data_IF_219105034226
#
_entry.id   IF_219105034226
#
_cell.length_a   1.000
_cell.length_b   1.000
_cell.length_c   1.000
_cell.angle_alpha   90.00
_cell.angle_beta   90.00
_cell.angle_gamma   90.00
#
_symmetry.space_group_name_H-M   'P 1'
#
loop_
_entity.id
_entity.type
_entity.pdbx_description
1 polymer ?
#
# COMPACT_ATOMS: atom_id res chain seq x y z
N UNK A 1 16.33 -12.12 0.19
CA UNK A 1 15.52 -10.90 -0.10
C UNK A 1 15.17 -10.37 1.30
N UNK A 2 15.40 -8.99 1.01
CA UNK A 2 14.57 -8.45 2.53
C UNK A 2 12.93 -8.71 2.01
N UNK A 3 12.21 -8.74 3.09
CA UNK A 3 10.88 -8.86 3.61
C UNK A 3 10.43 -7.23 3.99
N UNK A 4 9.44 -7.26 3.22
CA UNK A 4 8.85 -5.99 3.84
C UNK A 4 7.08 -6.13 3.90
N UNK A 5 6.73 -5.49 5.05
CA UNK A 5 4.99 -5.60 4.44
C UNK A 5 4.23 -4.77 4.60
N UNK A 6 2.75 -5.14 3.75
CA UNK A 6 2.26 -3.81 3.13
C UNK A 6 0.79 -3.60 3.77
N UNK A 7 1.24 -2.49 4.87
CA UNK A 7 0.09 -2.44 5.74
C UNK A 7 -0.88 -1.14 5.27
N UNK A 8 -2.04 -1.19 5.29
CA UNK A 8 -2.52 -0.39 4.69
C UNK A 8 -3.69 0.45 5.91
N UNK A 9 -3.58 1.70 5.50
CA UNK A 9 -4.48 2.80 6.72
C UNK A 9 -5.56 3.16 5.69
N UNK A 10 -6.47 3.16 6.95
CA UNK A 10 -7.42 3.86 5.85
C UNK A 10 -8.19 4.75 6.96
N UNK A 11 -7.69 6.01 7.30
CA UNK A 11 -8.21 6.70 8.28
C UNK A 11 -7.48 6.39 9.28
N UNK A 12 -8.56 6.01 10.51
CA UNK A 12 -7.54 5.02 12.19
C UNK A 12 -7.53 4.02 12.08
N UNK A 13 -8.31 3.36 10.80
CA UNK A 13 -8.06 1.75 10.57
C UNK A 13 -6.49 1.36 10.28
N UNK A 14 -6.04 0.59 10.60
CA UNK A 14 -4.76 -0.26 10.34
C UNK A 14 -4.90 -2.08 9.89
N UNK A 15 -4.88 -2.15 8.87
CA UNK A 15 -4.78 -3.26 8.11
C UNK A 15 -3.38 -3.74 8.07
N UNK A 16 -2.64 -4.56 9.45
CA UNK A 16 -1.50 -5.01 8.86
C UNK A 16 -1.73 -5.99 8.44
N UNK A 17 -0.38 -6.54 7.85
CA UNK A 17 -0.32 -7.45 6.93
C UNK A 17 1.12 -8.29 7.43
N UNK A 18 0.45 -9.47 8.06
CA UNK A 18 1.00 -10.80 8.82
C UNK A 18 1.87 -11.03 8.63
N UNK A 19 2.70 -11.79 7.60
CA UNK A 19 3.02 -12.62 6.75
C UNK A 19 4.52 -11.38 6.49
N UNK A 20 3.90 -10.47 4.96
CA UNK A 20 4.91 -9.71 4.38
C UNK A 20 5.38 -10.51 3.35
N UNK A 21 6.32 -10.22 2.56
CA UNK A 21 6.78 -10.64 1.66
C UNK A 21 7.95 -10.18 0.62
N UNK A 22 8.81 -11.31 0.26
CA UNK A 22 10.02 -10.73 -0.39
C UNK A 22 10.47 -9.90 -1.62
N UNK A 23 10.66 -9.13 -1.43
CA UNK A 23 11.07 -7.98 -2.33
C UNK A 23 12.42 -7.86 -2.92
N UNK A 24 12.50 -7.17 -3.77
CA UNK A 24 14.21 -7.28 -4.42
C UNK A 24 14.53 -6.09 -3.87
N UNK A 25 13.63 -5.02 -3.64
CA UNK A 25 14.17 -3.55 -2.81
C UNK A 25 12.94 -2.83 -2.61
N UNK A 26 13.45 -1.82 -1.76
CA UNK A 26 12.13 -1.10 -1.32
C UNK A 26 11.66 -0.45 -2.83
N UNK A 27 12.38 -0.45 -3.96
CA UNK A 27 11.62 -0.04 -4.82
C UNK A 27 10.70 -0.67 -5.51
N UNK A 28 10.96 -2.13 -5.56
CA UNK A 28 9.63 -3.01 -5.83
C UNK A 28 8.34 -3.27 -5.15
N UNK A 29 9.36 -3.13 -3.70
CA UNK A 29 7.61 -2.95 -2.99
C UNK A 29 6.91 -2.34 -2.29
N UNK A 30 7.55 -0.80 -3.11
CA UNK A 30 6.97 0.42 -3.63
C UNK A 30 5.95 0.12 -4.79
N UNK A 31 6.28 -0.36 -5.66
CA UNK A 31 5.35 -0.74 -7.24
C UNK A 31 4.30 -1.84 -7.09
N UNK A 32 4.74 -2.78 -5.73
CA UNK A 32 3.72 -3.50 -5.54
C UNK A 32 2.39 -3.07 -4.96
N UNK A 33 3.18 -1.59 -3.97
CA UNK A 33 2.15 -1.03 -3.00
C UNK A 33 1.30 -0.10 -3.97
N UNK A 34 1.85 0.77 -5.34
CA UNK A 34 1.05 1.24 -6.11
C UNK A 34 0.12 -0.34 -6.69
N UNK A 35 0.39 -0.76 -6.96
CA UNK A 35 -0.62 -1.57 -7.36
C UNK A 35 -1.66 -2.37 -6.85
N UNK A 36 -1.46 -2.39 -5.95
CA UNK A 36 -2.67 -2.73 -4.44
C UNK A 36 -3.58 -1.74 -3.94
N UNK A 37 -2.76 -0.12 -4.12
CA UNK A 37 -3.56 0.46 -3.93
C UNK A 37 -4.87 0.96 -5.40
N UNK A 38 -4.22 0.73 -6.36
CA UNK A 38 -5.23 1.02 -7.42
C UNK A 38 -6.32 -0.39 -7.65
N UNK A 39 -5.89 -1.34 -6.96
CA UNK A 39 -6.76 -2.52 -7.09
C UNK A 39 -7.52 -2.24 -5.80
N UNK A 40 -7.69 -1.72 -4.62
CA UNK A 40 -8.60 -0.97 -3.59
C UNK A 40 -9.47 -0.23 -4.20
N UNK A 41 -9.02 0.62 -4.98
CA UNK A 41 -9.70 2.07 -5.11
C UNK A 41 -10.45 1.59 -6.41
N UNK A 42 -10.16 1.30 -7.47
CA UNK A 42 -11.04 0.05 -8.23
C UNK A 42 -12.22 -0.83 -8.05
N UNK A 43 -11.90 -1.10 -6.87
CA UNK A 43 -12.94 -2.81 -6.16
C UNK A 43 -14.18 -1.46 -5.79
N UNK A 44 -13.79 -0.07 -4.76
CA UNK A 44 -14.55 0.46 -4.25
C UNK A 44 -15.52 1.14 -5.35
N UNK A 45 -14.98 2.12 -6.34
CA UNK A 45 -15.77 2.63 -7.29
C UNK A 45 -16.85 1.63 -7.92
N UNK A 46 -16.30 0.72 -8.26
CA UNK A 46 -17.14 -0.94 -8.54
C UNK A 46 -18.55 -1.06 -8.31
N UNK A 47 -18.04 -0.97 -6.44
CA UNK A 47 -19.28 -0.62 -5.52
C UNK A 47 -20.51 -0.03 -5.61
N UNK A 48 -19.39 1.11 -6.26
CA UNK A 48 -20.22 2.59 -6.12
C UNK A 48 -20.03 3.62 -4.88
N UNK A 49 -18.89 3.15 -3.86
CA UNK A 49 -18.32 3.76 -2.97
C UNK A 49 -16.92 4.56 -3.65
N UNK A 50 -17.13 6.28 -2.82
CA UNK A 50 -16.06 6.54 -2.89
C UNK A 50 -14.41 6.23 -2.81
N UNK A 51 -13.59 6.27 -3.23
CA UNK A 51 -12.63 6.25 -2.84
C UNK A 51 -12.22 7.47 -1.52
N UNK A 52 -11.26 6.53 -0.45
CA UNK A 52 -10.99 7.61 0.77
C UNK A 52 -9.70 8.05 0.32
N UNK A 53 -9.31 9.34 0.44
CA UNK A 53 -7.94 10.12 -0.15
C UNK A 53 -6.99 10.27 1.12
N UNK A 54 -7.88 9.72 2.22
CA UNK A 54 -6.47 10.09 3.60
C UNK A 54 -5.93 8.50 3.71
N UNK A 55 -6.23 7.77 2.59
CA UNK A 55 -5.72 5.91 3.07
C UNK A 55 -4.24 6.35 2.18
N UNK A 56 -3.42 5.30 2.52
CA UNK A 56 -1.96 4.99 2.10
C UNK A 56 -2.10 3.62 2.90
N UNK A 57 -0.95 2.85 1.93
CA UNK A 57 -0.12 2.03 2.21
C UNK A 57 1.72 2.26 3.46
N UNK A 58 1.30 1.37 4.19
CA UNK A 58 3.05 1.54 5.27
C UNK A 58 3.25 0.24 4.38
N UNK A 59 4.95 0.86 4.17
CA UNK A 59 5.86 -0.10 4.16
C UNK A 59 6.96 -0.30 5.19
N UNK A 60 6.64 -1.68 5.53
CA UNK A 60 7.63 -1.20 6.97
C UNK A 60 9.03 -2.67 6.63
N UNK A 61 9.78 -2.67 7.56
CA UNK A 61 10.65 -3.64 7.30
C UNK A 61 10.65 -5.23 8.02
N UNK A 62 11.54 -5.89 8.14
CA UNK A 62 11.72 -7.15 8.84
C UNK A 62 10.99 -6.81 10.23
N UNK A 63 11.97 -5.77 10.69
CA UNK A 63 11.81 -5.00 11.93
C UNK A 63 10.78 -4.51 12.77
N UNK A 64 9.66 -3.83 11.53
CA UNK A 64 8.64 -3.40 11.73
C UNK A 64 8.65 -1.72 11.92
N UNK A 65 10.10 -1.03 10.91
CA UNK A 65 10.28 0.11 11.19
C UNK A 65 9.71 0.20 9.76
N UNK A 66 9.15 1.22 9.69
CA UNK A 66 8.25 2.30 8.69
C UNK A 66 9.72 2.71 7.44
N UNK A 67 9.48 2.18 6.45
CA UNK A 67 10.58 2.42 4.82
C UNK A 67 10.37 3.55 4.79
N UNK A 68 8.73 3.14 3.93
CA UNK A 68 8.01 4.33 2.91
C UNK A 68 6.59 4.48 2.87
N UNK A 69 6.09 5.22 2.86
CA UNK A 69 4.16 5.13 2.70
C UNK A 69 4.17 5.60 1.36
N UNK A 70 3.45 5.19 0.98
CA UNK A 70 2.41 5.16 -0.66
C UNK A 70 1.23 5.51 -0.29
N UNK A 71 0.47 7.09 -0.67
CA UNK A 71 -0.59 7.25 -0.01
C UNK A 71 -1.38 7.42 -1.90
N UNK A 72 -2.73 6.47 -1.52
CA UNK A 72 -3.52 6.76 -2.41
C UNK A 72 -3.72 7.45 -3.31
N UNK A 73 -3.67 8.81 -2.81
CA UNK A 73 -3.74 10.02 -4.39
C UNK A 73 -2.04 9.73 -5.13
N UNK A 74 -1.77 9.18 -4.26
CA UNK A 74 0.08 8.93 -4.81
C UNK A 74 -0.12 8.03 -6.48
N UNK A 75 -0.97 6.79 -5.82
CA UNK A 75 -1.10 5.73 -6.64
C UNK A 75 -2.19 6.17 -7.65
N UNK A 76 -2.49 6.21 -7.77
CA UNK A 76 -3.56 7.50 -8.75
C UNK A 76 -3.24 8.42 -10.07
N UNK A 77 -2.40 8.93 -8.80
CA UNK A 77 -1.40 10.35 -10.13
C UNK A 77 -0.32 9.65 -11.06
N UNK A 78 0.04 8.29 -10.37
CA UNK A 78 0.92 7.65 -11.06
C UNK A 78 0.90 6.81 -12.55
N UNK A 79 1.53 7.13 -13.75
CA UNK A 79 1.42 6.68 -14.74
C UNK A 79 1.53 5.18 -14.53
N UNK A 80 1.34 4.51 -15.35
CA UNK A 80 1.67 2.57 -14.97
C UNK A 80 2.93 2.44 -16.15
#
# INVERSE_FOLDING_TARGET
MPQFCLNIRQGDALVEDPQGAEFMSVGAARDEAIGAAREIMSERIGRGELPERNSCIEITDHGGRLVLTVSFDEALARKS
#
